data_IF_438093660651
#
_entry.id   IF_438093660651
#
_cell.length_a   1.000
_cell.length_b   1.000
_cell.length_c   1.000
_cell.angle_alpha   90.00
_cell.angle_beta   90.00
_cell.angle_gamma   90.00
#
_symmetry.space_group_name_H-M   'P 1'
#
loop_
_entity.id
_entity.type
_entity.pdbx_description
1 polymer ?
#
# COMPACT_ATOMS: atom_id res chain seq x y z
N UNK A 1 24.19 -7.97 58.17
CA UNK A 1 23.63 -7.64 56.73
C UNK A 1 24.48 -7.18 55.57
N UNK A 2 25.84 -7.20 55.95
CA UNK A 2 26.71 -6.85 54.96
C UNK A 2 27.17 -7.97 54.74
N UNK A 3 26.80 -9.23 55.09
CA UNK A 3 27.79 -10.43 55.19
C UNK A 3 26.61 -11.26 53.34
N UNK A 4 25.32 -11.20 53.44
CA UNK A 4 24.31 -11.59 52.48
C UNK A 4 24.43 -11.29 51.11
N UNK A 5 24.67 -9.75 50.94
CA UNK A 5 25.04 -8.80 49.73
C UNK A 5 26.10 -9.26 49.26
N UNK A 6 27.85 -10.06 49.66
CA UNK A 6 28.47 -10.72 49.03
C UNK A 6 28.01 -11.59 48.41
N UNK A 7 27.58 -12.21 48.87
CA UNK A 7 27.15 -14.00 48.10
C UNK A 7 26.38 -13.60 47.46
N UNK A 8 25.43 -12.96 47.45
CA UNK A 8 24.33 -12.40 46.58
C UNK A 8 24.70 -12.36 44.88
N UNK A 9 26.51 -11.21 45.31
CA UNK A 9 27.00 -10.64 43.83
C UNK A 9 27.23 -11.89 42.82
N UNK A 10 28.28 -12.75 44.30
CA UNK A 10 28.96 -13.99 43.55
C UNK A 10 28.14 -14.83 43.56
N UNK A 11 26.84 -14.97 43.36
CA UNK A 11 25.79 -15.97 42.47
C UNK A 11 25.50 -15.34 41.41
N UNK A 12 25.54 -13.83 41.61
CA UNK A 12 25.22 -13.25 40.28
C UNK A 12 26.29 -13.43 38.92
N UNK A 13 27.36 -13.15 39.93
CA UNK A 13 28.75 -13.05 38.69
C UNK A 13 28.63 -14.56 38.24
N UNK A 14 28.32 -15.83 38.94
CA UNK A 14 28.77 -16.79 38.57
C UNK A 14 27.59 -17.32 37.50
N UNK A 15 26.13 -16.47 37.28
CA UNK A 15 25.25 -17.20 36.63
C UNK A 15 25.60 -16.54 35.26
N UNK A 16 26.78 -15.20 34.82
CA UNK A 16 26.86 -14.77 34.09
C UNK A 16 27.76 -14.97 33.06
N UNK A 17 29.11 -16.12 33.28
CA UNK A 17 29.97 -17.10 33.00
C UNK A 17 29.56 -18.47 31.63
N UNK A 18 28.25 -18.69 31.94
CA UNK A 18 27.48 -20.25 30.99
C UNK A 18 27.66 -19.23 29.47
N UNK A 19 28.82 -18.71 28.86
CA UNK A 19 29.59 -18.88 27.51
C UNK A 19 28.81 -19.93 27.20
N UNK A 20 28.01 -20.09 26.13
CA UNK A 20 27.96 -21.65 25.10
C UNK A 20 29.00 -21.49 24.30
N UNK A 21 29.72 -22.00 24.68
CA UNK A 21 30.56 -22.35 23.23
C UNK A 21 30.16 -23.05 22.08
N UNK A 22 29.96 -22.99 20.89
CA UNK A 22 29.16 -23.22 19.80
C UNK A 22 30.54 -24.51 19.59
N UNK A 23 29.81 -25.73 19.55
CA UNK A 23 30.78 -26.84 19.16
C UNK A 23 31.07 -26.38 17.16
N UNK A 24 30.28 -26.09 16.85
CA UNK A 24 31.23 -25.11 15.37
C UNK A 24 30.74 -24.06 14.95
N UNK A 25 30.91 -23.62 13.98
CA UNK A 25 31.06 -22.60 13.15
C UNK A 25 30.63 -22.70 11.77
N UNK A 26 29.84 -21.74 11.05
CA UNK A 26 29.81 -22.38 9.69
C UNK A 26 30.68 -20.95 8.84
N UNK A 27 31.54 -21.66 7.43
CA UNK A 27 32.18 -20.27 6.59
C UNK A 27 32.05 -20.76 5.67
N UNK A 28 32.02 -19.25 4.83
CA UNK A 28 32.51 -19.84 3.17
C UNK A 28 31.03 -20.15 2.78
N UNK A 29 29.56 -19.77 3.37
CA UNK A 29 27.99 -20.14 3.02
C UNK A 29 28.28 -19.24 1.35
N UNK A 30 27.80 -19.86 0.50
CA UNK A 30 27.46 -19.44 -0.85
C UNK A 30 26.38 -20.10 -1.63
N UNK A 31 25.12 -19.34 -2.08
CA UNK A 31 23.79 -20.11 -2.55
C UNK A 31 24.37 -19.45 -3.58
N UNK A 32 23.64 -20.07 -4.71
CA UNK A 32 23.91 -19.93 -6.29
C UNK A 32 22.37 -20.58 -6.62
N UNK A 33 21.48 -20.04 -7.44
CA UNK A 33 21.64 -18.29 -7.55
C UNK A 33 21.35 -17.90 -6.15
N UNK A 34 21.69 -16.60 -5.75
CA UNK A 34 21.35 -15.22 -4.67
C UNK A 34 19.99 -14.77 -5.19
N UNK A 35 19.29 -14.55 -4.22
CA UNK A 35 18.33 -13.81 -3.90
C UNK A 35 17.25 -14.70 -4.38
N UNK A 36 15.75 -14.40 -4.49
CA UNK A 36 14.60 -15.09 -4.70
C UNK A 36 15.00 -15.94 -6.09
N UNK A 37 14.12 -16.97 -5.78
CA UNK A 37 13.96 -18.07 -6.85
C UNK A 37 12.29 -18.62 -7.26
N UNK A 38 12.00 -19.65 -8.21
CA UNK A 38 10.90 -19.52 -8.80
C UNK A 38 11.42 -21.15 -8.93
N UNK A 39 10.05 -21.64 -8.71
CA UNK A 39 10.04 -23.35 -8.65
C UNK A 39 11.06 -23.84 -9.93
N UNK A 40 11.57 -25.11 -9.50
CA UNK A 40 12.33 -25.64 -10.52
C UNK A 40 13.68 -24.99 -10.67
N UNK A 41 14.01 -23.79 -10.27
CA UNK A 41 15.35 -23.31 -10.29
C UNK A 41 16.28 -24.01 -9.61
N UNK A 42 17.82 -24.60 -9.75
CA UNK A 42 18.50 -25.39 -9.64
C UNK A 42 19.42 -24.27 -8.56
N UNK A 43 19.80 -24.97 -7.59
CA UNK A 43 20.07 -23.97 -6.39
C UNK A 43 21.86 -25.08 -5.83
N UNK A 44 22.73 -24.20 -5.95
CA UNK A 44 23.63 -25.29 -5.40
C UNK A 44 24.18 -24.08 -3.92
N UNK A 45 24.61 -24.97 -3.12
CA UNK A 45 24.64 -24.42 -1.65
C UNK A 45 26.45 -25.20 -1.54
N UNK A 46 27.23 -24.17 -1.12
CA UNK A 46 28.37 -24.38 -0.98
C UNK A 46 29.01 -24.16 0.63
N UNK A 47 29.63 -24.93 1.60
CA UNK A 47 29.54 -24.05 2.83
C UNK A 47 30.74 -25.03 3.34
N UNK A 48 31.50 -24.48 4.28
CA UNK A 48 32.34 -24.98 5.37
C UNK A 48 31.93 -24.91 6.98
N UNK A 49 31.93 -26.29 7.61
CA UNK A 49 31.81 -26.12 8.97
C UNK A 49 33.23 -26.48 9.38
N UNK A 50 33.22 -25.82 10.26
CA UNK A 50 34.63 -25.77 11.16
C UNK A 50 34.20 -25.97 13.01
N UNK A 51 35.26 -26.98 13.34
CA UNK A 51 34.62 -27.49 14.79
C UNK A 51 35.61 -26.68 15.51
N UNK A 52 34.52 -26.14 16.35
CA UNK A 52 35.76 -25.17 17.99
C UNK A 52 36.16 -26.13 18.88
N UNK A 53 36.13 -26.86 18.89
CA UNK A 53 37.25 -28.06 19.52
C UNK A 53 36.64 -29.42 19.76
N UNK A 54 36.56 -30.33 20.24
CA UNK A 54 36.31 -31.99 20.36
C UNK A 54 34.77 -31.70 19.96
N UNK A 55 34.27 -32.40 18.99
CA UNK A 55 32.59 -32.68 18.83
C UNK A 55 32.30 -33.63 19.55
N UNK A 56 31.16 -33.64 20.74
CA UNK A 56 30.36 -34.66 21.49
C UNK A 56 30.07 -36.21 20.24
N UNK A 57 30.90 -37.23 21.01
CA UNK A 57 30.68 -38.55 19.80
C UNK A 57 29.15 -38.97 19.77
N UNK A 58 28.19 -38.41 20.78
CA UNK A 58 26.93 -39.12 20.90
C UNK A 58 25.96 -38.26 20.59
N UNK A 59 26.24 -36.83 20.06
CA UNK A 59 25.90 -36.17 19.38
C UNK A 59 25.31 -36.15 17.52
N UNK A 60 24.94 -35.39 17.11
CA UNK A 60 24.64 -35.68 15.45
C UNK A 60 24.49 -34.15 14.76
N UNK A 61 24.82 -34.01 13.99
CA UNK A 61 24.90 -32.36 13.10
C UNK A 61 24.37 -32.94 11.92
N UNK A 62 22.62 -32.18 12.42
CA UNK A 62 21.93 -32.46 10.88
C UNK A 62 22.02 -31.10 10.43
N UNK A 63 21.82 -31.06 8.76
CA UNK A 63 21.49 -30.79 7.80
C UNK A 63 20.19 -30.71 6.68
N UNK A 64 19.82 -29.68 6.84
CA UNK A 64 18.39 -29.68 6.55
C UNK A 64 18.07 -28.88 5.30
N UNK A 65 17.11 -29.16 4.05
CA UNK A 65 16.77 -28.53 3.15
C UNK A 65 15.23 -28.81 2.80
N UNK A 66 14.21 -27.92 2.27
CA UNK A 66 13.28 -27.63 1.36
C UNK A 66 13.46 -27.96 0.15
N UNK A 67 14.80 -27.66 -0.34
CA UNK A 67 14.66 -28.26 -2.07
C UNK A 67 14.13 -29.36 -2.57
N UNK A 68 13.92 -29.38 -3.67
CA UNK A 68 13.56 -30.71 -4.37
C UNK A 68 14.14 -31.46 -4.75
N UNK A 69 14.72 -32.89 -4.73
CA UNK A 69 15.61 -33.92 -5.64
C UNK A 69 17.06 -33.26 -4.84
N UNK A 70 17.25 -33.05 -3.28
CA UNK A 70 18.31 -32.86 -3.21
C UNK A 70 19.50 -33.62 -2.95
N UNK A 71 21.09 -33.53 -3.10
CA UNK A 71 21.35 -34.34 -3.46
C UNK A 71 22.84 -33.84 -2.74
N UNK A 72 23.47 -34.63 -1.75
CA UNK A 72 24.26 -33.87 -0.53
C UNK A 72 25.84 -34.76 -1.04
N UNK A 73 26.86 -33.82 -1.08
CA UNK A 73 28.31 -34.02 -0.95
C UNK A 73 29.19 -33.53 -0.47
N UNK A 74 30.10 -34.82 0.91
CA UNK A 74 30.37 -33.82 1.82
C UNK A 74 31.82 -34.53 2.03
N UNK A 75 32.75 -34.04 2.57
CA UNK A 75 33.84 -33.94 2.88
C UNK A 75 34.63 -34.12 4.31
N UNK A 76 34.80 -34.71 4.84
CA UNK A 76 35.58 -34.47 6.61
C UNK A 76 37.16 -34.31 5.97
N UNK A 77 37.74 -33.32 6.70
CA UNK A 77 38.84 -33.14 6.50
C UNK A 77 39.61 -32.52 7.55
N UNK A 78 40.69 -33.85 8.10
CA UNK A 78 41.41 -33.92 9.47
C UNK A 78 42.54 -33.54 9.39
N UNK A 79 43.17 -32.42 10.16
CA UNK A 79 44.41 -31.79 9.82
C UNK A 79 45.25 -32.13 8.09
N UNK A 80 43.85 -31.29 7.43
CA UNK A 80 44.42 -31.06 5.65
C UNK A 80 44.13 -32.57 4.94
N UNK A 81 43.85 -33.41 5.61
CA UNK A 81 43.45 -34.62 5.01
C UNK A 81 42.18 -35.11 4.56
N UNK A 82 41.59 -35.36 3.04
CA UNK A 82 40.07 -35.44 3.10
C UNK A 82 39.41 -36.52 2.67
N UNK A 83 38.54 -36.62 3.42
CA UNK A 83 37.94 -38.08 3.03
C UNK A 83 36.38 -37.65 2.99
N UNK A 84 36.00 -38.19 1.95
CA UNK A 84 35.17 -37.93 0.41
C UNK A 84 34.46 -38.77 0.85
N UNK A 85 32.74 -38.62 1.06
CA UNK A 85 31.80 -39.21 1.66
C UNK A 85 30.85 -39.41 0.50
N UNK A 86 29.79 -40.83 0.49
CA UNK A 86 29.16 -41.60 -0.88
C UNK A 86 28.17 -40.15 -0.72
N UNK A 87 27.90 -39.71 -2.05
CA UNK A 87 26.89 -39.01 -2.41
C UNK A 87 25.53 -39.20 -1.97
N UNK A 88 24.45 -38.61 -1.22
CA UNK A 88 23.56 -38.63 -0.20
C UNK A 88 22.37 -38.10 -0.91
N UNK A 89 21.07 -38.59 -0.97
CA UNK A 89 20.04 -38.20 -1.26
C UNK A 89 18.99 -37.94 0.05
N UNK A 90 17.90 -37.05 -0.02
CA UNK A 90 16.73 -36.64 1.10
C UNK A 90 16.88 -35.13 1.67
N UNK A 91 16.17 -34.44 2.16
CA UNK A 91 15.93 -33.44 2.61
C UNK A 91 17.04 -33.33 3.63
N UNK A 92 17.41 -34.44 4.65
CA UNK A 92 18.12 -34.26 5.80
C UNK A 92 19.55 -35.21 5.21
N UNK A 93 20.64 -34.30 5.73
CA UNK A 93 21.29 -35.29 5.84
C UNK A 93 22.30 -34.99 7.20
N UNK A 94 22.30 -36.57 7.83
CA UNK A 94 22.93 -36.87 9.71
C UNK A 94 24.38 -36.96 9.24
N UNK A 95 25.10 -36.08 10.53
CA UNK A 95 26.34 -36.41 10.53
C UNK A 95 26.61 -36.95 11.90
N UNK A 96 27.31 -37.94 12.20
CA UNK A 96 27.17 -38.79 13.32
C UNK A 96 28.10 -38.00 14.08
N UNK A 97 28.15 -37.49 15.26
CA UNK A 97 29.10 -36.79 16.16
C UNK A 97 30.27 -37.71 16.42
N UNK A 98 30.25 -38.83 16.11
CA UNK A 98 31.62 -39.95 15.93
C UNK A 98 32.60 -40.14 14.93
N UNK A 99 31.75 -39.43 13.51
CA UNK A 99 32.76 -39.35 12.48
C UNK A 99 33.36 -37.37 12.85
N UNK A 100 33.08 -37.35 13.50
CA UNK A 100 33.50 -35.53 13.92
C UNK A 100 34.29 -35.28 15.08
N UNK A 101 34.75 -36.77 16.17
CA UNK A 101 35.21 -36.42 16.99
C UNK A 101 37.01 -37.04 17.32
N UNK A 102 37.26 -36.05 17.00
CA UNK A 102 38.73 -36.09 17.32
C UNK A 102 39.76 -35.59 18.38
N UNK A 103 40.72 -35.61 18.62
CA UNK A 103 41.21 -34.87 19.69
C UNK A 103 41.51 -33.47 19.87
N UNK A 104 41.40 -32.85 20.40
CA UNK A 104 41.56 -31.41 20.48
C UNK A 104 42.88 -30.68 19.96
N UNK A 105 43.83 -31.09 19.41
CA UNK A 105 45.31 -31.10 18.38
C UNK A 105 44.61 -31.10 17.26
N UNK A 106 43.65 -31.76 16.84
CA UNK A 106 43.15 -31.68 15.44
C UNK A 106 42.00 -30.90 14.69
N UNK A 107 42.88 -30.29 13.62
CA UNK A 107 42.02 -29.39 13.01
C UNK A 107 40.79 -30.04 12.29
N UNK A 108 39.74 -30.17 12.71
CA UNK A 108 38.69 -31.13 12.26
C UNK A 108 37.43 -30.27 11.64
N UNK A 109 37.34 -30.18 9.79
CA UNK A 109 36.32 -29.62 9.76
C UNK A 109 35.93 -30.06 7.99
N UNK A 110 34.56 -29.65 7.60
CA UNK A 110 34.06 -30.15 6.91
C UNK A 110 32.92 -29.57 5.74
N UNK A 111 33.58 -29.49 4.76
CA UNK A 111 33.06 -29.02 3.26
C UNK A 111 31.79 -29.79 2.71
N UNK A 112 30.90 -29.00 2.71
CA UNK A 112 29.69 -29.31 1.80
C UNK A 112 29.55 -28.98 0.51
N UNK A 113 28.65 -29.74 -0.03
CA UNK A 113 27.68 -29.17 -1.27
C UNK A 113 26.42 -30.08 -1.47
N UNK A 114 25.57 -28.98 -1.66
CA UNK A 114 23.88 -29.15 -1.51
C UNK A 114 23.73 -28.76 -2.81
N UNK A 115 22.95 -29.91 -3.79
CA UNK A 115 22.63 -29.41 -5.11
C UNK A 115 20.97 -29.68 -5.09
N UNK A 116 20.16 -29.07 -5.88
CA UNK A 116 18.93 -29.39 -5.75
C UNK A 116 17.91 -28.19 -6.44
N UNK A 117 16.65 -28.05 -6.40
CA UNK A 117 15.87 -27.19 -7.52
C UNK A 117 15.15 -26.54 -6.07
N UNK A 118 14.37 -25.43 -6.73
CA UNK A 118 13.44 -24.26 -5.94
C UNK A 118 12.17 -25.16 -5.43
N UNK A 119 11.54 -25.64 -5.01
CA UNK A 119 10.25 -26.81 -4.55
C UNK A 119 9.05 -25.54 -5.37
N UNK A 120 8.38 -26.34 -5.54
CA UNK A 120 6.86 -25.76 -6.34
C UNK A 120 5.74 -25.37 -5.12
N UNK A 121 5.57 -24.24 -5.08
CA UNK A 121 4.67 -23.57 -4.09
C UNK A 121 3.20 -22.87 -4.76
N UNK A 122 2.43 -23.15 -3.55
CA UNK A 122 0.90 -22.41 -4.22
C UNK A 122 0.72 -21.21 -4.09
N UNK A 123 2.26 -20.69 -2.75
CA UNK A 123 1.89 -19.04 -2.62
C UNK A 123 3.20 -19.26 -2.55
N UNK A 124 3.73 -17.48 -3.16
CA UNK A 124 5.04 -16.98 -2.72
C UNK A 124 5.30 -17.40 -1.36
N UNK A 125 6.14 -17.87 -0.52
CA UNK A 125 6.90 -18.24 0.35
C UNK A 125 8.06 -18.51 0.47
N UNK A 126 8.55 -18.16 1.69
CA UNK A 126 10.13 -18.21 2.42
C UNK A 126 10.27 -19.77 2.30
N UNK A 127 11.56 -20.09 1.82
CA UNK A 127 11.93 -21.71 2.06
C UNK A 127 12.98 -21.59 2.53
N UNK A 128 13.35 -22.92 3.37
CA UNK A 128 14.84 -23.33 4.18
C UNK A 128 15.36 -23.58 2.92
N UNK A 129 16.50 -23.06 2.65
CA UNK A 129 17.41 -23.52 1.61
C UNK A 129 18.57 -24.36 2.48
N UNK A 130 19.07 -23.72 3.65
CA UNK A 130 20.23 -24.34 4.14
C UNK A 130 19.45 -24.37 5.92
N UNK A 131 19.76 -25.32 6.31
CA UNK A 131 19.47 -25.28 7.88
C UNK A 131 20.80 -26.14 8.53
N UNK A 132 21.44 -25.93 9.75
CA UNK A 132 22.25 -26.76 10.00
C UNK A 132 21.85 -26.44 11.65
N UNK A 133 22.07 -27.72 12.19
CA UNK A 133 21.39 -28.00 13.68
C UNK A 133 22.26 -28.81 14.68
N UNK A 134 22.88 -28.80 15.82
CA UNK A 134 23.34 -29.99 16.31
C UNK A 134 22.22 -30.40 17.11
N UNK A 135 22.41 -31.71 17.24
CA UNK A 135 20.90 -32.51 18.17
C UNK A 135 22.17 -32.80 19.64
N UNK A 136 21.79 -32.75 20.82
CA UNK A 136 22.36 -33.65 22.04
C UNK A 136 21.91 -34.88 21.48
N UNK A 137 22.97 -35.98 22.41
CA UNK A 137 22.69 -37.72 22.43
C UNK A 137 21.42 -37.81 22.82
N UNK A 138 20.48 -37.52 23.47
CA UNK A 138 18.76 -37.26 23.69
C UNK A 138 17.83 -36.41 22.60
N UNK A 139 18.17 -36.34 21.67
CA UNK A 139 17.51 -35.97 20.49
C UNK A 139 16.94 -34.52 20.82
N UNK A 140 17.71 -33.55 21.49
CA UNK A 140 17.47 -32.34 21.45
C UNK A 140 17.91 -31.01 20.76
N UNK A 141 17.35 -30.44 20.38
CA UNK A 141 18.12 -29.49 19.06
C UNK A 141 18.73 -28.33 20.14
N UNK A 142 20.00 -28.17 20.04
CA UNK A 142 21.15 -26.90 20.08
C UNK A 142 21.04 -25.61 19.47
N UNK A 143 19.56 -24.83 19.49
CA UNK A 143 19.51 -23.59 18.85
C UNK A 143 20.11 -22.54 18.89
N UNK A 144 21.30 -22.37 19.85
CA UNK A 144 22.48 -21.47 20.15
C UNK A 144 23.38 -21.55 19.28
N UNK A 145 23.44 -22.97 18.35
CA UNK A 145 24.72 -23.27 17.21
C UNK A 145 23.54 -23.04 16.05
N UNK A 146 22.32 -23.04 16.18
CA UNK A 146 21.55 -23.04 14.19
C UNK A 146 22.18 -22.04 13.82
N UNK A 147 22.21 -22.46 12.53
CA UNK A 147 22.70 -21.60 11.21
C UNK A 147 21.51 -22.07 10.65
N UNK A 148 20.95 -21.02 9.82
CA UNK A 148 19.54 -21.00 8.68
C UNK A 148 19.15 -19.95 7.87
N UNK A 149 19.47 -20.14 6.75
CA UNK A 149 19.46 -19.41 5.24
C UNK A 149 18.00 -19.59 4.55
N UNK A 150 17.19 -18.95 4.14
CA UNK A 150 16.20 -18.74 3.96
C UNK A 150 16.04 -17.91 2.32
N UNK A 151 15.25 -18.53 0.96
CA UNK A 151 15.01 -17.89 -0.53
C UNK A 151 13.57 -17.54 -0.10
N UNK A 152 13.19 -16.13 -0.83
CA UNK A 152 12.13 -16.52 -1.13
C UNK A 152 11.43 -17.20 -2.76
N UNK A 153 10.74 -18.03 -2.37
CA UNK A 153 10.11 -18.70 -3.65
C UNK A 153 8.68 -18.32 -4.23
N UNK A 154 8.90 -17.32 -5.19
CA UNK A 154 7.42 -17.04 -6.01
C UNK A 154 6.77 -18.15 -6.78
N UNK A 155 5.71 -18.27 -6.67
CA UNK A 155 5.03 -18.68 -7.30
C UNK A 155 4.64 -17.96 -8.96
N UNK A 156 5.01 -18.53 -10.08
CA UNK A 156 4.36 -17.52 -11.17
C UNK A 156 3.26 -17.69 -11.81
N UNK A 157 2.81 -18.30 -11.21
CA UNK A 157 1.39 -18.00 -11.81
C UNK A 157 0.32 -16.82 -10.83
N UNK A 158 1.14 -16.48 -9.43
CA UNK A 158 0.84 -15.81 -8.79
C UNK A 158 0.80 -14.48 -9.45
N UNK A 159 2.29 -14.24 -9.90
CA UNK A 159 2.74 -13.25 -10.63
C UNK A 159 1.77 -12.33 -11.95
N UNK A 160 1.48 -13.53 -12.97
CA UNK A 160 0.36 -13.66 -13.58
C UNK A 160 -0.65 -13.13 -13.42
N UNK A 161 -1.35 -13.62 -12.61
CA UNK A 161 -2.69 -13.22 -12.03
C UNK A 161 -2.31 -11.93 -11.29
N UNK A 162 -1.65 -10.96 -10.40
CA UNK A 162 -1.75 -10.23 -10.24
C UNK A 162 -1.40 -9.17 -11.13
N UNK A 163 -0.40 -9.37 -12.32
CA UNK A 163 -0.25 -8.67 -13.54
C UNK A 163 -1.74 -8.09 -14.37
N UNK A 164 -2.39 -8.83 -14.98
CA UNK A 164 -3.79 -9.06 -15.10
C UNK A 164 -4.72 -8.38 -14.37
N UNK A 165 -4.62 -8.94 -13.02
CA UNK A 165 -5.55 -7.82 -11.97
C UNK A 165 -5.04 -6.25 -12.36
N UNK A 166 -3.96 -6.03 -11.92
CA UNK A 166 -3.74 -4.49 -12.00
C UNK A 166 -3.65 -3.79 -13.71
N UNK A 167 -3.68 -4.46 -14.69
CA UNK A 167 -4.15 -3.95 -15.82
C UNK A 167 -5.62 -3.42 -15.87
N UNK A 168 -6.50 -4.42 -15.17
CA UNK A 168 -7.53 -4.33 -14.77
C UNK A 168 -8.31 -2.91 -14.11
N UNK A 169 -7.54 -3.08 -12.85
CA UNK A 169 -7.38 -1.71 -12.29
C UNK A 169 -7.16 -0.77 -12.74
N UNK A 170 -5.90 -0.67 -13.77
CA UNK A 170 -5.80 0.55 -14.55
C UNK A 170 -6.65 1.38 -15.72
N UNK A 171 -7.18 0.09 -16.45
CA UNK A 171 -8.05 0.65 -17.09
C UNK A 171 -9.55 1.57 -16.64
N UNK A 172 -9.97 0.77 -15.41
CA UNK A 172 -10.80 1.54 -14.75
C UNK A 172 -10.29 2.39 -14.01
N UNK A 173 -9.34 2.67 -13.77
CA UNK A 173 -8.92 4.49 -13.30
C UNK A 173 -8.92 4.97 -14.33
N UNK A 174 -8.03 4.82 -15.72
CA UNK A 174 -8.10 5.79 -17.19
C UNK A 174 -9.52 6.21 -17.03
N UNK A 175 -10.59 4.74 -17.15
CA UNK A 175 -11.95 5.60 -17.31
C UNK A 175 -12.90 6.73 -15.82
N UNK A 176 -12.19 6.50 -14.91
CA UNK A 176 -12.00 7.27 -13.87
C UNK A 176 -12.08 9.01 -14.38
N UNK A 177 -10.44 9.08 -14.94
CA UNK A 177 -10.04 9.98 -15.57
C UNK A 177 -10.93 10.99 -16.08
N UNK A 178 -10.82 9.53 -17.70
CA UNK A 178 -12.00 10.19 -18.84
C UNK A 178 -13.29 10.87 -18.50
N UNK A 179 -13.87 10.11 -16.90
CA UNK A 179 -15.09 11.16 -16.84
C UNK A 179 -15.04 11.73 -16.39
N UNK A 180 -14.01 12.24 -15.31
CA UNK A 180 -13.54 13.64 -14.54
C UNK A 180 -13.53 14.59 -15.60
N UNK A 181 -12.38 14.26 -16.37
CA UNK A 181 -11.48 15.33 -17.52
C UNK A 181 -13.28 15.73 -18.40
N UNK A 182 -14.09 14.78 -18.53
CA UNK A 182 -15.45 15.48 -19.69
C UNK A 182 -16.29 16.21 -18.38
N UNK A 183 -16.43 16.47 -17.14
CA UNK A 183 -16.90 17.26 -16.72
C UNK A 183 -15.84 18.69 -16.25
N UNK A 184 -14.66 18.42 -16.95
CA UNK A 184 -14.09 20.04 -16.68
C UNK A 184 -13.15 19.85 -15.52
N UNK A 185 -12.80 19.20 -14.86
CA UNK A 185 -12.28 18.96 -13.87
C UNK A 185 -11.14 18.68 -14.12
N UNK A 186 -10.03 19.52 -13.45
CA UNK A 186 -8.12 18.98 -13.74
C UNK A 186 -8.09 17.59 -13.39
N UNK A 187 -7.40 17.46 -14.56
CA UNK A 187 -6.91 15.71 -14.49
C UNK A 187 -6.00 15.51 -14.01
N UNK A 188 -4.93 16.48 -14.27
CA UNK A 188 -3.09 16.56 -14.81
C UNK A 188 -2.74 15.93 -13.85
N UNK A 189 -2.96 16.00 -12.45
CA UNK A 189 -2.26 15.01 -11.40
C UNK A 189 -2.68 13.61 -11.28
N UNK A 190 -4.01 13.43 -12.05
CA UNK A 190 -4.27 11.99 -11.89
C UNK A 190 -3.65 11.56 -13.31
N UNK A 191 -3.63 12.14 -14.31
CA UNK A 191 -3.05 11.64 -15.50
C UNK A 191 -1.44 11.20 -15.27
N UNK A 192 -0.72 12.20 -14.81
CA UNK A 192 0.75 11.59 -13.87
C UNK A 192 1.00 10.61 -13.39
N UNK A 193 -0.16 10.23 -12.15
CA UNK A 193 -0.02 8.91 -11.48
C UNK A 193 -0.35 7.93 -12.17
N UNK A 194 -1.61 8.17 -13.84
CA UNK A 194 -1.52 6.94 -14.32
C UNK A 194 -0.39 6.75 -15.13
N UNK A 195 0.05 7.21 -16.02
CA UNK A 195 1.73 7.26 -16.82
C UNK A 195 3.21 6.45 -15.67
N UNK A 196 2.82 6.80 -14.41
CA UNK A 196 3.17 6.35 -13.34
C UNK A 196 3.03 4.37 -13.11
N UNK A 197 1.86 4.81 -12.82
CA UNK A 197 1.23 3.33 -13.09
C UNK A 197 1.63 2.52 -13.77
N UNK A 198 1.05 2.87 -15.07
CA UNK A 198 1.49 2.30 -16.58
C UNK A 198 3.02 1.70 -16.87
N UNK A 199 4.12 2.61 -16.53
CA UNK A 199 5.50 2.31 -16.57
C UNK A 199 5.68 0.90 -15.13
N UNK A 200 5.36 1.27 -14.58
CA UNK A 200 5.73 0.51 -13.69
C UNK A 200 4.79 -1.04 -13.80
N UNK A 201 4.01 -1.07 -14.16
CA UNK A 201 3.23 -2.53 -14.85
C UNK A 201 3.82 -3.12 -16.03
N UNK A 202 4.72 -2.15 -16.82
CA UNK A 202 4.94 -2.33 -18.31
C UNK A 202 6.50 -2.94 -17.95
N UNK A 203 6.94 -2.52 -16.83
CA UNK A 203 8.27 -2.28 -16.19
C UNK A 203 7.86 -4.33 -15.47
N UNK A 204 7.29 -4.53 -14.40
CA UNK A 204 6.98 -5.52 -13.71
C UNK A 204 7.15 -7.05 -15.21
N UNK A 205 6.18 -6.60 -16.13
CA UNK A 205 5.84 -7.74 -17.29
C UNK A 205 7.06 -8.13 -17.79
N UNK A 206 7.82 -6.80 -18.31
CA UNK A 206 9.13 -7.46 -18.76
C UNK A 206 10.50 -8.09 -18.04
N UNK A 207 9.76 -7.96 -16.86
CA UNK A 207 10.72 -9.08 -16.09
C UNK A 207 11.15 -10.63 -16.15
N UNK A 208 12.22 -10.59 -16.07
CA UNK A 208 12.64 -12.03 -16.12
C UNK A 208 12.03 -12.66 -15.25
N UNK A 209 11.79 -14.27 -14.66
CA UNK A 209 11.29 -14.97 -14.06
C UNK A 209 11.97 -14.88 -12.52
N UNK A 210 13.32 -14.80 -12.69
CA UNK A 210 14.10 -14.68 -11.67
C UNK A 210 14.53 -13.46 -10.81
N UNK A 211 13.62 -12.78 -11.43
CA UNK A 211 13.57 -11.11 -10.79
C UNK A 211 12.09 -10.97 -10.61
N UNK A 212 11.05 -11.68 -10.46
CA UNK A 212 9.64 -11.66 -10.09
C UNK A 212 9.53 -11.03 -8.60
N UNK A 213 10.06 -11.32 -7.75
CA UNK A 213 10.24 -10.33 -6.34
C UNK A 213 10.67 -8.80 -6.83
N UNK A 214 11.47 -8.15 -7.67
CA UNK A 214 11.41 -6.93 -8.28
C UNK A 214 10.01 -6.41 -9.22
N UNK A 215 9.34 -7.59 -9.87
CA UNK A 215 8.20 -7.43 -10.36
C UNK A 215 6.71 -6.86 -9.64
N UNK A 216 6.87 -8.12 -8.40
CA UNK A 216 5.95 -7.71 -7.26
C UNK A 216 5.86 -6.38 -6.69
N UNK A 217 7.16 -5.89 -6.53
CA UNK A 217 7.56 -4.48 -5.62
C UNK A 217 6.94 -3.49 -6.93
N UNK A 218 7.44 -3.54 -8.19
CA UNK A 218 6.62 -2.56 -9.35
C UNK A 218 4.95 -2.86 -9.43
N UNK A 219 4.51 -3.74 -9.11
CA UNK A 219 3.42 -4.31 -9.21
C UNK A 219 2.92 -3.58 -7.93
N UNK A 220 3.08 -3.22 -6.54
CA UNK A 220 2.78 -2.97 -5.36
C UNK A 220 3.02 -1.66 -5.26
N UNK A 221 3.71 -0.80 -6.23
CA UNK A 221 4.14 0.44 -7.05
C UNK A 221 2.89 1.02 -7.61
N UNK A 222 2.86 0.45 -8.60
CA UNK A 222 2.03 0.61 -9.82
C UNK A 222 0.22 0.77 -8.62
N UNK A 223 0.16 -0.14 -7.40
CA UNK A 223 -1.36 -0.16 -7.22
C UNK A 223 -0.73 1.52 -5.79
N UNK A 224 -0.02 2.09 -5.56
CA UNK A 224 0.25 3.00 -4.79
C UNK A 224 0.01 4.27 -5.94
N UNK A 225 0.29 4.11 -6.62
CA UNK A 225 0.56 5.00 -7.86
C UNK A 225 -0.88 5.46 -8.32
N UNK A 226 -1.91 4.30 -8.57
CA UNK A 226 -3.49 4.22 -8.99
C UNK A 226 -4.30 5.00 -7.72
N UNK A 227 -3.96 4.28 -6.29
CA UNK A 227 -4.60 5.06 -5.19
C UNK A 227 -4.44 6.58 -4.80
N UNK A 228 -3.02 7.31 -4.97
CA UNK A 228 -2.76 8.06 -5.41
C UNK A 228 -3.15 9.26 -6.22
N UNK A 229 -3.56 8.72 -7.32
CA UNK A 229 -4.11 9.44 -8.89
C UNK A 229 -5.71 9.11 -8.32
N UNK A 230 -5.99 8.60 -7.75
CA UNK A 230 -7.91 8.45 -7.44
C UNK A 230 -7.91 9.61 -6.50
N UNK A 231 -6.67 9.45 -5.38
CA UNK A 231 -6.88 10.68 -4.10
C UNK A 231 -7.01 12.00 -4.85
N UNK A 232 -5.83 12.06 -6.15
CA UNK A 232 -5.85 13.38 -6.62
C UNK A 232 -6.87 14.12 -7.51
N UNK A 233 -7.24 13.16 -7.92
CA UNK A 233 -8.78 13.03 -8.82
C UNK A 233 -9.77 13.56 -8.03
N UNK A 234 -10.01 12.29 -6.75
CA UNK A 234 -11.04 13.19 -5.76
C UNK A 234 -10.87 14.49 -5.07
N UNK A 235 -9.59 15.09 -5.09
CA UNK A 235 -9.32 16.45 -4.20
C UNK A 235 -9.64 17.49 -5.93
N UNK A 236 -9.68 17.40 -6.71
CA UNK A 236 -9.19 18.07 -7.66
C UNK A 236 -10.53 18.29 -8.11
N UNK A 237 -11.50 17.44 -7.74
CA UNK A 237 -13.57 17.31 -7.94
C UNK A 237 -13.74 18.31 -7.06
N UNK A 238 -13.21 18.07 -5.78
CA UNK A 238 -13.42 18.47 -3.90
C UNK A 238 -13.48 20.49 -4.54
N UNK A 239 -12.42 20.52 -5.25
CA UNK A 239 -11.69 22.12 -5.25
C UNK A 239 -12.88 22.65 -6.28
N UNK A 240 -13.02 21.52 -7.42
CA UNK A 240 -14.03 22.38 -8.69
C UNK A 240 -15.38 22.51 -8.17
N UNK A 241 -15.84 21.81 -7.01
CA UNK A 241 -17.33 21.77 -6.57
C UNK A 241 -17.18 23.05 -5.75
N UNK A 242 -16.21 23.74 -5.26
CA UNK A 242 -16.06 24.36 -4.18
C UNK A 242 -15.89 25.81 -4.89
N UNK A 243 -15.40 25.83 -6.34
CA UNK A 243 -14.98 26.90 -6.93
C UNK A 243 -16.33 27.26 -7.56
N UNK A 244 -17.16 26.28 -7.95
CA UNK A 244 -18.53 26.62 -8.67
C UNK A 244 -19.40 26.74 -7.33
N UNK A 245 -19.03 27.03 -6.49
CA UNK A 245 -19.98 27.29 -5.09
C UNK A 245 -19.64 28.66 -4.57
N UNK A 246 -18.07 28.82 -5.15
CA UNK A 246 -18.04 30.68 -5.09
C UNK A 246 -18.89 31.68 -6.02
N UNK A 247 -19.29 31.17 -6.84
CA UNK A 247 -19.84 31.77 -8.07
C UNK A 247 -21.34 32.10 -7.55
N UNK A 248 -22.42 31.85 -7.30
CA UNK A 248 -23.00 32.62 -7.05
C UNK A 248 -23.06 33.03 -5.20
N UNK A 249 -22.00 33.17 -4.56
CA UNK A 249 -21.61 33.78 -3.78
C UNK A 249 -21.37 35.10 -3.90
N UNK A 250 -20.54 35.30 -4.81
CA UNK A 250 -19.83 36.66 -5.37
C UNK A 250 -20.89 37.29 -5.96
N UNK A 251 -21.77 36.65 -6.66
CA UNK A 251 -23.15 37.23 -7.48
C UNK A 251 -23.94 37.80 -6.61
N UNK A 252 -24.29 37.38 -5.37
CA UNK A 252 -25.58 37.94 -4.27
C UNK A 252 -24.46 39.29 -3.69
N UNK A 253 -22.70 38.90 -3.78
CA UNK A 253 -21.82 40.24 -3.22
C UNK A 253 -22.32 41.10 -4.10
N UNK A 254 -22.19 41.19 -5.58
CA UNK A 254 -23.07 42.39 -6.19
C UNK A 254 -23.84 42.70 -5.98
N UNK A 255 -25.07 42.13 -5.71
CA UNK A 255 -26.42 42.78 -5.19
C UNK A 255 -26.41 43.30 -4.18
N UNK A 256 -26.06 43.15 -2.89
CA UNK A 256 -25.86 43.47 -1.76
C UNK A 256 -25.02 44.61 -1.87
N UNK A 257 -24.05 44.81 -2.44
CA UNK A 257 -23.26 46.02 -2.78
C UNK A 257 -24.23 47.24 -3.76
N UNK A 258 -25.08 46.94 -3.86
CA UNK A 258 -25.61 47.33 -5.20
C UNK A 258 -27.00 48.26 -4.12
N UNK A 259 -27.62 47.37 -2.88
CA UNK A 259 -28.32 47.75 -2.20
C UNK A 259 -27.40 48.91 -1.22
N UNK A 260 -26.48 48.98 -0.45
CA UNK A 260 -25.50 49.27 0.44
C UNK A 260 -25.37 50.33 -0.24
N UNK A 261 -24.88 50.50 -1.32
CA UNK A 261 -24.65 51.74 -2.51
C UNK A 261 -25.71 52.57 -2.59
N UNK A 262 -27.03 52.55 -2.21
CA UNK A 262 -27.41 53.67 -3.02
C UNK A 262 -29.12 53.80 -1.36
N UNK A 263 -28.87 54.76 -1.26
CA UNK A 263 -29.31 55.98 0.14
C UNK A 263 -30.87 55.32 0.16
N UNK A 264 -31.81 55.11 -0.73
CA UNK A 264 -33.07 54.37 -0.63
C UNK A 264 -33.29 52.77 -0.50
N UNK A 265 -32.07 52.33 -0.40
CA UNK A 265 -32.20 50.42 -0.85
C UNK A 265 -31.61 49.96 0.67
N UNK A 266 -30.28 50.99 1.30
CA UNK A 266 -29.53 50.50 1.96
C UNK A 266 -30.18 50.13 3.52
N UNK A 267 -31.42 50.56 3.61
CA UNK A 267 -32.27 50.02 5.11
C UNK A 267 -33.21 49.13 4.43
N UNK A 268 -33.28 48.35 3.52
CA UNK A 268 -34.69 47.58 2.76
C UNK A 268 -34.66 46.36 3.98
N UNK A 269 -36.02 46.25 4.45
CA UNK A 269 -36.46 45.39 5.37
C UNK A 269 -36.26 43.60 5.07
N UNK A 270 -35.73 43.47 3.55
CA UNK A 270 -35.45 41.85 3.38
C UNK A 270 -33.66 41.72 3.25
N UNK A 271 -32.58 43.12 2.92
CA UNK A 271 -31.87 42.95 3.20
C UNK A 271 -31.28 41.98 4.19
N UNK A 272 -31.58 42.56 5.37
CA UNK A 272 -31.15 41.46 6.84
C UNK A 272 -31.48 40.00 6.77
N UNK A 273 -32.24 39.44 5.67
CA UNK A 273 -32.69 37.87 5.42
C UNK A 273 -31.40 37.43 4.56
N UNK A 274 -31.40 38.33 3.62
CA UNK A 274 -30.44 38.17 2.09
C UNK A 274 -29.41 37.83 2.80
N UNK A 275 -28.59 39.07 3.71
CA UNK A 275 -27.37 38.91 4.21
C UNK A 275 -26.88 37.30 5.07
N UNK A 276 -28.08 36.92 5.69
CA UNK A 276 -28.26 35.94 6.55
C UNK A 276 -27.81 34.64 5.85
N UNK A 277 -28.75 34.77 4.77
CA UNK A 277 -28.52 32.87 3.91
C UNK A 277 -26.98 33.24 3.12
N UNK A 278 -26.70 34.56 2.86
CA UNK A 278 -25.18 34.53 2.32
C UNK A 278 -24.10 33.97 3.11
N UNK A 279 -24.63 34.49 4.45
CA UNK A 279 -23.18 33.99 5.79
C UNK A 279 -23.63 32.48 5.94
N UNK A 280 -24.63 31.92 5.62
CA UNK A 280 -24.35 30.28 5.56
C UNK A 280 -23.56 30.08 4.72
N UNK A 281 -24.27 30.46 2.84
CA UNK A 281 -23.40 29.82 2.27
C UNK A 281 -21.83 29.93 2.32
N UNK A 282 -21.38 31.07 2.64
CA UNK A 282 -19.80 31.02 3.04
C UNK A 282 -19.62 30.03 4.53
N UNK A 283 -20.24 29.71 5.12
CA UNK A 283 -19.79 28.62 6.38
C UNK A 283 -19.67 27.37 6.08
N UNK A 284 -20.40 27.22 4.75
CA UNK A 284 -21.02 25.99 4.42
C UNK A 284 -19.50 26.29 3.49
N UNK A 285 -19.31 27.07 2.66
CA UNK A 285 -18.15 26.89 1.64
C UNK A 285 -16.71 26.76 2.40
N UNK A 286 -16.39 27.83 3.37
CA UNK A 286 -15.40 27.66 4.49
C UNK A 286 -15.65 26.34 5.25
N UNK A 287 -16.28 25.40 5.69
CA UNK A 287 -16.39 24.25 5.86
C UNK A 287 -15.74 23.54 4.50
N UNK A 288 -16.19 23.24 3.48
CA UNK A 288 -15.65 22.56 2.41
C UNK A 288 -14.03 22.80 1.96
N UNK A 289 -13.79 23.79 2.18
CA UNK A 289 -12.54 24.08 2.32
C UNK A 289 -12.01 23.18 3.48
N UNK A 290 -12.31 23.57 4.73
CA UNK A 290 -11.68 22.59 5.95
C UNK A 290 -11.44 21.35 5.56
N UNK A 291 -12.77 20.61 4.91
CA UNK A 291 -12.70 19.33 4.75
C UNK A 291 -11.62 19.14 3.77
N UNK A 292 -11.32 20.05 2.58
CA UNK A 292 -10.18 19.56 1.63
C UNK A 292 -8.99 19.15 2.16
N UNK A 293 -8.59 20.33 3.23
CA UNK A 293 -7.68 20.21 3.79
C UNK A 293 -6.95 19.18 4.70
N UNK A 294 -8.41 18.68 5.13
CA UNK A 294 -8.59 17.60 6.26
C UNK A 294 -8.41 16.00 5.21
N UNK A 295 -8.50 16.48 3.48
CA UNK A 295 -8.46 15.42 2.84
C UNK A 295 -9.89 14.26 3.04
N UNK A 296 -10.86 15.14 3.39
CA UNK A 296 -12.07 14.54 3.50
C UNK A 296 -12.68 14.67 2.50
N UNK A 297 -12.25 14.71 0.74
CA UNK A 297 -13.09 15.36 -0.36
C UNK A 297 -14.48 15.09 -0.40
N UNK A 298 -15.36 13.91 -0.48
CA UNK A 298 -16.66 13.68 -0.62
C UNK A 298 -17.49 14.43 0.50
N UNK A 299 -17.28 14.49 1.87
CA UNK A 299 -17.58 15.97 2.73
C UNK A 299 -17.60 17.32 2.19
N UNK A 300 -16.23 17.52 1.71
CA UNK A 300 -15.52 18.59 1.00
C UNK A 300 -17.01 19.06 -0.20
N UNK A 301 -17.52 17.81 -0.94
CA UNK A 301 -17.77 18.07 -2.44
C UNK A 301 -19.78 18.34 -1.73
N UNK A 302 -20.44 17.32 -0.35
CA UNK A 302 -21.45 18.10 -0.15
C UNK A 302 -21.26 19.38 0.50
N UNK A 303 -20.56 19.70 1.15
CA UNK A 303 -20.46 21.13 1.58
C UNK A 303 -20.88 22.37 0.55
N UNK A 304 -19.73 22.12 -0.71
CA UNK A 304 -19.43 22.97 -1.15
C UNK A 304 -20.84 22.77 -2.31
N UNK A 305 -21.98 21.64 -2.44
CA UNK A 305 -23.42 21.59 -2.61
C UNK A 305 -24.16 22.26 -1.99
N UNK A 306 -23.61 22.62 -1.03
CA UNK A 306 -25.00 23.07 0.27
C UNK A 306 -25.07 24.45 -0.17
N UNK A 307 -23.25 25.12 0.17
CA UNK A 307 -22.65 26.57 0.16
C UNK A 307 -23.20 26.88 -1.05
N UNK A 308 -23.40 26.25 -2.32
CA UNK A 308 -23.83 26.61 -3.57
C UNK A 308 -25.40 26.83 -4.03
N UNK A 309 -26.11 25.72 -3.04
CA UNK A 309 -27.52 25.84 -3.20
C UNK A 309 -27.78 27.54 -2.28
N UNK A 310 -27.34 27.48 -1.26
CA UNK A 310 -27.70 28.69 -0.58
C UNK A 310 -27.10 29.82 -0.77
N UNK A 311 -26.28 29.77 -1.48
CA UNK A 311 -25.61 31.05 -2.21
C UNK A 311 -26.31 31.58 -3.21
N UNK A 312 -27.00 30.48 -4.17
CA UNK A 312 -28.11 30.52 -4.93
C UNK A 312 -29.73 31.01 -4.93
N UNK A 313 -29.92 30.73 -3.61
CA UNK A 313 -31.22 30.70 -2.96
C UNK A 313 -31.02 32.30 -2.31
N UNK A 314 -29.83 32.54 -1.72
CA UNK A 314 -29.72 33.92 -1.44
C UNK A 314 -29.33 34.95 -2.83
N UNK A 315 -28.87 34.86 -3.91
CA UNK A 315 -28.79 35.58 -5.12
C UNK A 315 -30.06 35.68 -5.45
N UNK A 316 -31.13 34.59 -5.85
CA UNK A 316 -32.26 34.70 -6.35
C UNK A 316 -33.29 35.43 -5.56
N UNK A 317 -33.30 35.58 -4.38
CA UNK A 317 -33.76 36.56 -3.15
C UNK A 317 -33.65 37.80 -3.48
N UNK A 318 -32.40 37.98 -3.80
CA UNK A 318 -31.40 39.14 -3.76
C UNK A 318 -32.25 40.10 -5.13
N UNK A 319 -31.97 39.06 -6.20
CA UNK A 319 -32.29 39.57 -7.76
C UNK A 319 -33.74 40.23 -8.00
N UNK A 320 -34.63 39.34 -7.44
CA UNK A 320 -35.79 39.32 -6.93
C UNK A 320 -36.48 41.08 -6.46
N UNK A 321 -35.40 41.33 -4.93
CA UNK A 321 -36.31 42.55 -4.21
C UNK A 321 -35.08 43.41 -4.92
N UNK A 322 -34.53 43.14 -5.74
CA UNK A 322 -33.30 44.40 -6.74
C UNK A 322 -34.64 45.00 -7.88
N UNK A 323 -35.13 43.94 -8.15
CA UNK A 323 -36.16 44.00 -9.63
C UNK A 323 -37.30 44.92 -8.99
N UNK A 324 -37.64 44.64 -7.80
CA UNK A 324 -38.97 45.05 -7.44
C UNK A 324 -39.01 46.29 -7.06
N UNK A 325 -37.72 47.04 -6.61
CA UNK A 325 -36.78 48.47 -6.15
C UNK A 325 -36.69 49.39 -7.27
N UNK A 326 -36.39 48.37 -8.33
CA UNK A 326 -35.55 48.85 -9.46
C UNK A 326 -36.73 49.49 -10.58
N UNK A 327 -37.65 48.63 -10.49
CA UNK A 327 -39.21 48.75 -11.22
C UNK A 327 -40.05 49.70 -10.32
N UNK A 328 -39.39 50.62 -9.50
CA UNK A 328 -39.96 51.63 -8.85
C UNK A 328 -41.26 52.64 -9.42
N UNK A 329 -41.93 51.93 -10.39
CA UNK A 329 -43.57 52.55 -10.35
C UNK A 329 -44.54 51.61 -11.29
N UNK A 330 -46.04 51.37 -10.28
CA UNK A 330 -46.64 50.73 -10.27
C UNK A 330 -47.48 50.71 -11.66
N UNK A 331 -46.95 50.22 -13.19
CA UNK A 331 -48.31 50.08 -13.89
C UNK A 331 -49.01 48.82 -13.88
N UNK A 332 -50.05 49.33 -13.65
CA UNK A 332 -50.89 47.52 -13.85
C UNK A 332 -50.73 46.68 -14.87
N UNK A 333 -50.47 45.48 -14.21
CA UNK A 333 -50.08 44.16 -15.45
C UNK A 333 -51.24 44.34 -16.27
N UNK A 334 -50.51 44.09 -17.75
CA UNK A 334 -50.94 43.65 -18.53
C UNK A 334 -50.48 42.19 -18.65
N UNK A 335 -51.01 41.20 -18.34
CA UNK A 335 -50.85 39.71 -18.04
C UNK A 335 -49.83 39.09 -18.87
N UNK A 336 -48.50 38.73 -18.78
CA UNK A 336 -47.51 38.49 -19.70
C UNK A 336 -47.13 37.36 -19.15
N UNK A 337 -48.29 36.86 -18.93
CA UNK A 337 -48.57 35.01 -18.39
C UNK A 337 -47.45 33.91 -19.70
N UNK A 338 -46.28 34.34 -20.15
CA UNK A 338 -45.58 33.41 -21.03
C UNK A 338 -44.28 32.79 -20.67
N UNK A 339 -43.32 33.96 -20.67
CA UNK A 339 -41.60 33.84 -20.60
C UNK A 339 -41.52 33.59 -19.16
N UNK A 340 -41.84 34.07 -18.11
CA UNK A 340 -41.33 33.84 -16.82
C UNK A 340 -41.28 32.56 -16.61
N UNK A 341 -42.61 31.56 -17.18
CA UNK A 341 -42.77 29.99 -17.32
C UNK A 341 -41.83 29.26 -17.88
N UNK A 342 -41.58 29.82 -18.87
CA UNK A 342 -40.82 28.66 -20.09
C UNK A 342 -39.07 29.08 -19.18
N UNK A 343 -38.75 30.26 -19.20
CA UNK A 343 -36.96 30.19 -18.07
C UNK A 343 -37.55 29.19 -16.37
N UNK A 344 -38.92 29.29 -15.89
CA UNK A 344 -38.82 28.18 -15.16
C UNK A 344 -38.57 26.89 -15.28
N UNK A 345 -39.36 26.73 -16.52
CA UNK A 345 -39.70 25.50 -17.29
C UNK A 345 -38.43 24.83 -17.80
N UNK A 346 -37.35 25.39 -17.83
CA UNK A 346 -35.99 25.17 -18.45
C UNK A 346 -35.09 24.61 -17.24
N UNK A 347 -35.42 25.62 -16.04
CA UNK A 347 -34.63 25.31 -15.28
C UNK A 347 -35.18 24.00 -14.44
N UNK A 348 -36.46 24.00 -13.78
CA UNK A 348 -36.74 22.78 -13.57
C UNK A 348 -36.82 21.37 -14.62
N UNK A 349 -36.40 21.66 -16.04
CA UNK A 349 -36.18 20.38 -16.83
C UNK A 349 -35.32 20.25 -16.47
N UNK A 350 -33.67 21.25 -16.76
CA UNK A 350 -32.68 20.77 -16.08
C UNK A 350 -32.04 20.19 -14.86
N UNK A 351 -32.88 20.59 -14.03
CA UNK A 351 -32.75 19.65 -12.42
C UNK A 351 -33.26 18.53 -12.40
N UNK A 352 -34.77 18.50 -13.40
CA UNK A 352 -35.11 16.95 -13.38
C UNK A 352 -33.94 15.95 -14.16
N UNK A 353 -33.39 16.56 -15.08
CA UNK A 353 -32.48 15.80 -16.05
C UNK A 353 -31.07 15.09 -15.78
N UNK A 354 -30.45 16.28 -14.58
CA UNK A 354 -29.51 16.23 -13.60
C UNK A 354 -30.21 15.29 -12.68
N UNK A 355 -30.99 15.07 -12.02
CA UNK A 355 -31.97 14.68 -10.87
C UNK A 355 -31.67 12.91 -11.43
N UNK A 356 -32.53 12.65 -13.19
CA UNK A 356 -32.53 11.42 -13.52
C UNK A 356 -30.81 11.05 -13.90
N UNK A 357 -29.86 11.78 -14.26
CA UNK A 357 -28.95 11.40 -14.57
C UNK A 357 -28.21 10.52 -12.98
N UNK A 358 -28.19 11.75 -12.08
CA UNK A 358 -27.89 11.03 -10.52
C UNK A 358 -28.65 9.86 -10.17
N UNK A 359 -30.02 9.49 -10.47
CA UNK A 359 -30.65 8.63 -10.07
C UNK A 359 -30.31 7.45 -10.58
N UNK A 360 -30.01 7.09 -11.90
CA UNK A 360 -29.61 6.39 -12.81
C UNK A 360 -28.17 6.03 -12.61
N UNK A 361 -27.68 6.70 -12.37
CA UNK A 361 -25.91 6.44 -11.64
C UNK A 361 -26.10 5.69 -10.02
N UNK A 362 -26.65 6.04 -9.18
CA UNK A 362 -27.24 5.71 -8.05
C UNK A 362 -27.62 4.22 -7.85
N UNK A 363 -28.69 3.72 -8.81
CA UNK A 363 -28.78 2.20 -8.85
C UNK A 363 -28.05 1.40 -9.77
N UNK A 364 -27.28 2.19 -10.11
CA UNK A 364 -25.90 1.22 -10.79
C UNK A 364 -25.07 0.75 -9.80
N UNK A 365 -24.61 1.39 -8.51
CA UNK A 365 -24.10 1.24 -7.44
C UNK A 365 -24.69 0.57 -6.22
N UNK A 366 -25.69 -0.15 -6.24
CA UNK A 366 -26.29 -1.24 -5.52
C UNK A 366 -26.61 -2.13 -6.19
N UNK A 367 -26.11 -2.89 -6.73
CA UNK A 367 -25.56 -3.89 -7.84
C UNK A 367 -24.33 -4.37 -7.69
N UNK A 368 -23.23 -4.12 -6.93
CA UNK A 368 -21.74 -4.57 -6.79
C UNK A 368 -21.46 -4.47 -5.02
N UNK A 369 -22.10 -4.38 -4.35
CA UNK A 369 -22.39 -4.99 -2.71
C UNK A 369 -22.67 -6.30 -2.83
#
# INVERSE_FOLDING_TARGET
MKGLMKWTVFILFLVVCIQVVSAFSVSSLSIDPSGSLTPATPVTVAFKIDNSGVFPSDDELQLFTELDKPTWTYTIIVNGIENLRPVMGGRTLAISGFELNYKTTDEVSVRVTLEGVAPAVTETSNKTIIRITEYSSNGQAITSTQVENTALVINTAEVASVISSRDADLQVYRTHIDEKAALGIDTSAAEAKYNEAKQDLDSARSLPSNQYATALSDLNAATTAMQDGEKALDKAWAENEVADAQIPINNVDAVISWFKGNSSTANDNQLPAIITKREVAVSYLSTANDDIANGNYAQARLKAQDAFSKGNESYTDALARQQQLSSGFSLPIPNIGGSLFIVLGIIVIVLIVVGVIIYRKRSQWDELG
#
